data_IF_750445838419
#
_entry.id   IF_750445838419
#
_cell.length_a   1.000
_cell.length_b   1.000
_cell.length_c   1.000
_cell.angle_alpha   90.00
_cell.angle_beta   90.00
_cell.angle_gamma   90.00
#
_symmetry.space_group_name_H-M   'P 1'
#
loop_
_entity.id
_entity.type
_entity.pdbx_description
1 polymer ?
#
# COMPACT_ATOMS: atom_id res chain seq x y z
N UNK A 1 -42.16 31.47 14.46
CA UNK A 1 -42.62 32.40 13.67
C UNK A 1 -43.55 31.68 12.78
N UNK A 2 -44.92 31.40 12.13
CA UNK A 2 -45.55 30.42 11.29
C UNK A 2 -46.04 30.75 9.74
N UNK A 3 -46.03 30.23 8.95
CA UNK A 3 -46.34 30.48 7.65
C UNK A 3 -46.83 29.41 7.43
N UNK A 4 -48.11 28.62 7.72
CA UNK A 4 -48.51 28.30 6.30
C UNK A 4 -49.22 29.00 5.62
N UNK A 5 -49.26 28.88 3.95
CA UNK A 5 -49.80 27.31 3.52
C UNK A 5 -50.32 28.15 1.73
N UNK A 6 -50.13 26.52 1.14
CA UNK A 6 -51.06 27.42 -0.33
C UNK A 6 -50.96 26.34 -1.12
N UNK A 7 -52.02 25.11 -1.24
CA UNK A 7 -52.31 24.02 -2.26
C UNK A 7 -52.72 24.22 -3.78
N UNK A 8 -52.57 23.54 -4.56
CA UNK A 8 -53.46 23.62 -5.98
C UNK A 8 -53.43 22.64 -6.56
N UNK A 9 -53.96 21.20 -6.56
CA UNK A 9 -54.25 20.26 -7.45
C UNK A 9 -54.37 19.96 -8.99
N UNK A 10 -53.69 19.16 -9.91
CA UNK A 10 -54.21 18.80 -10.98
C UNK A 10 -53.58 17.31 -11.79
N UNK A 11 -54.75 16.49 -11.17
CA UNK A 11 -55.39 15.07 -11.85
C UNK A 11 -55.63 15.40 -12.99
N UNK A 12 -55.50 13.94 -13.92
CA UNK A 12 -55.44 12.74 -14.01
C UNK A 12 -54.83 12.42 -15.40
N UNK A 13 -55.09 10.88 -15.48
CA UNK A 13 -55.04 9.94 -15.97
C UNK A 13 -54.20 10.25 -17.79
N UNK A 14 -54.48 8.96 -18.21
CA UNK A 14 -54.25 7.33 -18.03
C UNK A 14 -54.06 6.17 -19.51
N UNK A 15 -52.69 5.87 -19.34
CA UNK A 15 -53.06 5.19 -20.63
C UNK A 15 -51.93 3.98 -20.81
N UNK A 16 -52.10 2.33 -21.36
CA UNK A 16 -51.77 1.49 -21.06
C UNK A 16 -51.97 1.14 -22.47
N UNK A 17 -50.68 0.07 -23.40
CA UNK A 17 -51.06 -1.50 -23.27
C UNK A 17 -49.86 -2.02 -23.49
N UNK A 18 -49.74 -3.44 -23.21
CA UNK A 18 -49.29 -4.50 -23.30
C UNK A 18 -48.42 -4.82 -24.08
N UNK A 19 -47.41 -5.54 -24.63
CA UNK A 19 -46.72 -6.33 -23.44
C UNK A 19 -45.74 -7.77 -24.15
N UNK A 20 -45.24 -8.22 -23.70
CA UNK A 20 -44.81 -9.72 -23.62
C UNK A 20 -43.90 -10.25 -22.88
N UNK A 21 -43.55 -11.85 -22.30
CA UNK A 21 -42.92 -12.27 -21.35
C UNK A 21 -41.51 -12.65 -21.77
N UNK A 22 -40.26 -13.01 -21.49
CA UNK A 22 -39.65 -13.58 -21.49
C UNK A 22 -38.92 -14.23 -20.30
N UNK A 23 -39.07 -15.34 -19.63
CA UNK A 23 -38.19 -16.05 -18.77
C UNK A 23 -37.03 -16.19 -19.27
N UNK A 24 -36.04 -16.40 -18.36
CA UNK A 24 -34.42 -16.39 -18.22
C UNK A 24 -34.53 -17.67 -17.07
N UNK A 25 -33.94 -18.97 -17.15
CA UNK A 25 -34.09 -20.59 -16.54
C UNK A 25 -33.11 -20.08 -16.63
N UNK A 26 -32.25 -20.69 -15.35
CA UNK A 26 -30.64 -20.60 -15.03
C UNK A 26 -30.56 -22.14 -14.83
N UNK A 27 -30.93 -23.27 -15.52
CA UNK A 27 -30.77 -24.57 -15.22
C UNK A 27 -29.66 -25.20 -16.22
N UNK A 28 -28.41 -25.04 -16.29
CA UNK A 28 -27.97 -26.46 -16.76
C UNK A 28 -26.43 -25.80 -16.89
N UNK A 29 -25.15 -26.92 -16.56
CA UNK A 29 -24.04 -26.80 -16.80
C UNK A 29 -23.50 -27.45 -17.91
N UNK A 30 -22.76 -26.73 -18.74
CA UNK A 30 -22.00 -27.50 -20.07
C UNK A 30 -20.90 -27.67 -19.67
N UNK A 31 -20.64 -29.68 -19.69
CA UNK A 31 -19.50 -30.35 -19.94
C UNK A 31 -18.12 -29.91 -21.02
N UNK A 32 -17.09 -30.43 -20.77
CA UNK A 32 -16.42 -30.77 -21.72
C UNK A 32 -14.89 -31.70 -21.25
N UNK A 33 -14.76 -32.68 -21.97
CA UNK A 33 -14.40 -34.22 -21.23
C UNK A 33 -13.03 -34.44 -20.93
N UNK A 34 -12.65 -35.24 -20.19
CA UNK A 34 -11.39 -35.78 -19.53
C UNK A 34 -11.36 -37.39 -20.58
N UNK A 35 -10.01 -36.95 -21.54
CA UNK A 35 -9.21 -38.78 -21.50
C UNK A 35 -7.38 -38.23 -21.89
N UNK A 36 -6.86 -38.80 -21.13
CA UNK A 36 -6.17 -39.80 -21.01
C UNK A 36 -4.47 -40.11 -21.55
N UNK A 37 -4.01 -40.18 -21.25
CA UNK A 37 -2.54 -41.37 -21.55
C UNK A 37 -1.61 -40.96 -22.36
N UNK A 38 -0.44 -41.99 -22.85
CA UNK A 38 0.57 -42.18 -21.97
C UNK A 38 2.38 -42.56 -22.38
N UNK A 39 2.99 -42.58 -21.63
CA UNK A 39 4.08 -43.18 -21.61
C UNK A 39 5.18 -43.36 -23.05
N UNK A 40 6.20 -42.85 -23.31
CA UNK A 40 7.51 -43.80 -22.42
C UNK A 40 8.78 -42.96 -22.23
N UNK A 41 9.71 -42.34 -21.60
CA UNK A 41 10.53 -43.90 -21.34
C UNK A 41 11.83 -43.63 -20.44
N UNK A 42 13.26 -43.90 -21.25
CA UNK A 42 14.42 -44.07 -20.51
C UNK A 42 15.36 -43.82 -21.13
N UNK A 43 16.97 -43.68 -20.65
CA UNK A 43 17.67 -42.60 -19.35
C UNK A 43 18.93 -43.38 -20.15
N UNK A 44 20.03 -42.56 -19.74
CA UNK A 44 21.22 -43.03 -19.29
C UNK A 44 22.17 -42.09 -18.37
N UNK A 45 22.90 -42.25 -17.67
CA UNK A 45 23.80 -41.77 -16.35
C UNK A 45 25.00 -41.68 -16.84
N UNK A 46 25.81 -40.74 -16.27
CA UNK A 46 27.46 -40.55 -15.40
C UNK A 46 27.63 -39.23 -15.28
N UNK A 47 27.86 -38.71 -13.53
CA UNK A 47 29.46 -39.38 -13.09
C UNK A 47 30.42 -38.63 -13.21
N UNK A 48 30.83 -37.35 -12.92
CA UNK A 48 31.91 -37.04 -12.36
C UNK A 48 32.47 -36.47 -11.03
N UNK A 49 33.13 -36.70 -9.92
CA UNK A 49 33.22 -36.42 -8.61
C UNK A 49 34.33 -35.67 -7.96
N UNK A 50 33.23 -36.17 -6.23
CA UNK A 50 34.50 -35.71 -5.16
C UNK A 50 35.60 -34.57 -5.08
N UNK A 51 35.40 -33.97 -3.70
CA UNK A 51 35.75 -33.00 -3.25
C UNK A 51 35.50 -32.53 -2.14
N UNK A 52 35.61 -33.37 -1.05
CA UNK A 52 35.42 -33.38 0.03
C UNK A 52 36.05 -32.59 0.98
N UNK A 53 35.63 -31.69 2.10
CA UNK A 53 36.62 -31.05 2.79
C UNK A 53 35.86 -31.10 4.37
N UNK A 54 35.84 -31.64 5.74
CA UNK A 54 35.25 -31.49 6.66
C UNK A 54 35.48 -30.23 7.44
N UNK A 55 34.32 -29.06 8.33
CA UNK A 55 35.04 -28.98 9.49
C UNK A 55 33.96 -28.74 10.20
N UNK A 56 33.82 -28.29 11.86
CA UNK A 56 33.40 -28.99 12.99
C UNK A 56 32.18 -27.98 13.19
N UNK A 57 31.13 -28.10 13.65
CA UNK A 57 29.95 -27.38 13.84
C UNK A 57 30.10 -26.79 15.80
N UNK A 58 30.13 -25.39 15.86
CA UNK A 58 29.13 -24.81 17.19
C UNK A 58 28.89 -23.42 16.86
N UNK A 59 28.04 -23.28 17.50
CA UNK A 59 26.88 -21.82 17.79
C UNK A 59 26.54 -21.14 16.98
N UNK A 60 24.80 -21.22 16.88
CA UNK A 60 24.04 -20.42 16.50
C UNK A 60 24.13 -19.12 16.02
N UNK A 61 23.99 -18.37 15.29
CA UNK A 61 24.13 -17.24 14.79
C UNK A 61 23.67 -17.23 12.86
N UNK A 62 22.96 -17.24 12.39
CA UNK A 62 22.67 -17.02 11.13
C UNK A 62 23.58 -15.67 10.56
N UNK A 63 23.95 -15.76 9.83
CA UNK A 63 24.25 -14.43 8.91
C UNK A 63 23.71 -13.10 8.94
N UNK A 64 23.95 -11.90 9.21
CA UNK A 64 23.31 -10.75 10.05
C UNK A 64 22.65 -10.89 8.83
N UNK A 65 20.83 -10.59 9.07
CA UNK A 65 20.19 -9.89 7.44
C UNK A 65 21.03 -8.70 6.92
N UNK A 66 21.24 -9.22 5.37
CA UNK A 66 21.78 -8.30 4.80
C UNK A 66 20.99 -6.84 4.93
N UNK A 67 21.26 -5.80 5.37
CA UNK A 67 20.12 -4.75 5.24
C UNK A 67 19.46 -4.70 3.76
N UNK A 68 18.29 -4.83 3.74
CA UNK A 68 17.12 -4.99 2.77
C UNK A 68 17.01 -4.14 1.98
N UNK A 69 17.87 -3.82 0.83
CA UNK A 69 18.69 -2.64 0.27
C UNK A 69 17.88 -1.55 0.19
N UNK A 70 18.13 -0.32 0.77
CA UNK A 70 17.26 0.98 0.39
C UNK A 70 16.70 1.05 -0.35
N UNK A 71 15.28 1.15 -0.79
CA UNK A 71 14.42 1.02 -2.04
C UNK A 71 15.00 1.61 -3.32
N UNK A 72 15.53 0.85 -4.17
CA UNK A 72 16.57 1.94 -5.12
C UNK A 72 15.23 2.17 -6.38
N UNK A 73 14.94 3.37 -6.15
CA UNK A 73 13.48 4.50 -6.97
C UNK A 73 14.39 3.81 -8.66
N UNK A 74 13.21 3.62 -9.25
CA UNK A 74 13.45 3.27 -10.74
C UNK A 74 14.75 4.54 -11.28
N UNK A 75 15.68 4.22 -11.95
CA UNK A 75 17.06 5.32 -11.66
C UNK A 75 16.52 5.95 -13.13
N UNK A 76 15.88 6.69 -13.35
CA UNK A 76 14.89 7.92 -14.28
C UNK A 76 14.95 8.99 -14.22
N UNK A 77 16.14 9.39 -15.32
CA UNK A 77 16.39 10.50 -15.75
C UNK A 77 17.19 11.27 -14.34
N UNK A 78 18.44 11.95 -14.44
CA UNK A 78 19.49 12.21 -14.40
C UNK A 78 19.80 11.93 -12.71
N UNK A 79 19.93 11.17 -11.87
CA UNK A 79 19.74 10.05 -10.59
C UNK A 79 19.71 11.58 -9.56
N UNK A 80 18.28 11.74 -9.22
CA UNK A 80 18.41 12.36 -8.12
C UNK A 80 19.14 12.24 -6.91
N UNK A 81 20.60 12.96 -6.39
CA UNK A 81 21.02 12.73 -5.58
C UNK A 81 20.81 12.19 -4.23
N UNK A 82 19.44 12.72 -3.48
CA UNK A 82 18.77 12.14 -3.10
C UNK A 82 18.57 10.77 -2.60
N UNK A 83 18.09 10.34 -1.36
CA UNK A 83 17.60 8.80 -0.84
C UNK A 83 16.54 9.41 -0.50
N UNK A 84 15.35 8.41 -0.82
CA UNK A 84 14.23 8.78 0.35
C UNK A 84 14.98 7.94 1.66
N UNK A 85 14.17 8.72 2.86
CA UNK A 85 14.57 8.47 3.95
C UNK A 85 16.04 9.08 4.64
N UNK A 86 16.87 9.90 3.67
CA UNK A 86 17.69 10.70 3.60
C UNK A 86 17.32 12.18 4.71
N UNK A 87 17.91 12.36 5.94
CA UNK A 87 17.63 13.48 6.53
C UNK A 87 18.12 14.82 5.84
N UNK A 88 17.32 16.12 6.03
CA UNK A 88 17.18 17.30 5.26
C UNK A 88 18.58 17.67 4.99
N UNK A 89 19.68 17.84 6.19
CA UNK A 89 20.53 17.91 5.76
C UNK A 89 21.81 17.20 4.91
N UNK A 90 21.41 15.65 4.59
CA UNK A 90 22.23 15.49 4.31
C UNK A 90 21.52 15.20 2.67
N UNK A 91 20.69 15.37 2.29
CA UNK A 91 19.99 15.34 0.94
C UNK A 91 20.31 16.99 0.51
N UNK A 92 19.93 17.78 1.10
CA UNK A 92 20.87 19.29 0.93
C UNK A 92 22.50 19.50 0.39
N UNK A 93 23.07 18.74 1.24
CA UNK A 93 24.55 19.03 0.59
C UNK A 93 24.71 18.19 -0.74
N UNK A 94 23.96 18.17 -1.57
CA UNK A 94 23.93 17.65 -2.72
C UNK A 94 23.97 19.11 -3.79
N UNK A 95 23.06 19.81 -3.26
CA UNK A 95 22.25 20.93 -3.91
C UNK A 95 22.96 22.28 -2.76
N UNK A 96 24.51 22.49 -2.67
CA UNK A 96 24.92 23.50 -2.33
C UNK A 96 25.37 24.15 -3.47
N UNK A 97 25.25 25.69 -2.80
CA UNK A 97 25.25 26.52 -4.55
C UNK A 97 24.20 26.43 -5.48
N UNK A 98 23.07 25.94 -5.11
CA UNK A 98 21.99 26.09 -5.90
C UNK A 98 21.09 27.31 -5.56
N UNK A 99 19.82 27.79 -5.78
CA UNK A 99 18.90 28.19 -5.44
C UNK A 99 18.19 27.25 -4.90
N UNK A 100 17.55 27.52 -3.57
CA UNK A 100 16.49 26.49 -3.27
C UNK A 100 15.50 27.54 -2.19
N UNK A 101 14.33 27.16 -2.46
CA UNK A 101 12.76 27.63 -1.90
C UNK A 101 12.41 26.82 -1.23
N UNK A 102 11.90 27.50 0.28
CA UNK A 102 11.47 26.49 1.78
C UNK A 102 9.95 27.00 2.34
N UNK A 103 9.52 26.00 2.16
CA UNK A 103 7.88 26.37 2.58
C UNK A 103 7.02 25.50 3.51
N UNK A 104 6.27 25.84 4.32
CA UNK A 104 5.47 24.50 4.48
C UNK A 104 4.72 23.80 4.17
N UNK A 105 4.22 22.68 4.56
CA UNK A 105 3.88 21.72 4.17
C UNK A 105 3.41 20.62 4.86
N UNK A 106 1.90 21.09 5.30
CA UNK A 106 1.60 20.38 6.59
C UNK A 106 1.83 20.42 7.86
N UNK A 107 2.46 19.03 8.38
CA UNK A 107 3.34 19.06 9.77
C UNK A 107 4.98 19.47 9.55
N UNK A 108 5.15 18.94 8.45
CA UNK A 108 6.51 18.96 7.62
C UNK A 108 6.98 19.98 6.41
N UNK A 109 7.81 20.15 5.67
CA UNK A 109 8.39 21.06 4.44
C UNK A 109 8.36 20.49 3.02
N UNK A 110 7.96 22.14 2.65
CA UNK A 110 8.50 21.56 0.38
C UNK A 110 9.70 22.15 0.25
N UNK A 111 10.43 21.65 -0.27
CA UNK A 111 11.70 22.68 -0.80
C UNK A 111 11.94 22.11 -2.03
N UNK A 112 11.75 23.41 -2.68
CA UNK A 112 12.02 23.54 -3.87
C UNK A 112 13.38 23.95 -4.84
N UNK A 113 14.00 22.33 -4.98
CA UNK A 113 15.10 23.11 -5.75
C UNK A 113 15.72 23.30 -7.31
N UNK A 114 16.14 24.03 -8.24
CA UNK A 114 16.54 24.73 -9.36
C UNK A 114 17.26 23.72 -10.18
N UNK A 115 17.33 22.57 -10.75
CA UNK A 115 18.36 21.46 -11.21
C UNK A 115 18.06 21.20 -12.49
N UNK A 116 18.94 21.46 -13.35
CA UNK A 116 18.67 21.04 -14.86
C UNK A 116 18.40 19.74 -15.58
N UNK A 117 17.93 18.67 -16.18
CA UNK A 117 17.35 17.83 -16.25
C UNK A 117 17.56 17.80 -17.69
N UNK A 118 18.72 16.47 -18.34
CA UNK A 118 19.27 16.65 -19.68
C UNK A 118 19.13 17.88 -20.10
N UNK A 119 19.86 18.67 -20.15
CA UNK A 119 19.71 20.01 -20.50
C UNK A 119 18.81 21.05 -20.71
N UNK A 120 17.38 20.44 -19.68
CA UNK A 120 16.55 21.40 -20.23
C UNK A 120 16.14 21.84 -18.54
N UNK A 121 15.25 23.14 -18.60
CA UNK A 121 14.92 23.83 -17.23
C UNK A 121 14.07 22.37 -16.69
N UNK A 122 14.15 22.29 -15.59
CA UNK A 122 13.63 21.50 -13.98
C UNK A 122 13.88 22.33 -12.87
N UNK A 123 12.37 21.69 -11.99
CA UNK A 123 12.45 21.75 -10.50
C UNK A 123 12.13 20.43 -9.81
N UNK A 124 12.99 20.28 -8.53
CA UNK A 124 12.02 19.22 -7.65
C UNK A 124 11.66 19.53 -6.59
N UNK A 125 10.31 19.09 -5.89
CA UNK A 125 10.07 19.77 -5.13
C UNK A 125 10.07 18.63 -4.25
N UNK A 126 11.17 18.97 -3.11
CA UNK A 126 11.48 17.76 -2.04
C UNK A 126 10.60 17.83 -0.74
N UNK A 127 9.84 17.03 -0.46
CA UNK A 127 8.98 16.65 1.01
C UNK A 127 9.31 16.08 1.95
N UNK A 128 9.85 16.53 3.48
CA UNK A 128 9.67 16.04 4.81
C UNK A 128 8.97 16.43 5.38
N UNK A 129 8.83 15.45 6.31
CA UNK A 129 8.22 15.17 7.60
C UNK A 129 9.09 15.96 8.46
N UNK A 130 8.42 16.16 10.03
CA UNK A 130 7.96 16.64 10.91
C UNK A 130 9.53 16.39 11.79
N UNK A 131 9.97 15.29 11.45
CA UNK A 131 11.59 15.35 11.74
C UNK A 131 12.86 15.45 10.76
N UNK A 132 12.23 15.97 9.69
CA UNK A 132 13.06 16.43 8.46
C UNK A 132 13.67 15.44 7.70
N UNK A 133 12.64 13.97 7.75
CA UNK A 133 13.60 13.11 6.84
C UNK A 133 12.63 12.86 5.52
N UNK A 134 12.88 12.91 3.93
CA UNK A 134 12.79 13.13 3.07
C UNK A 134 11.68 11.79 2.74
N UNK A 135 10.79 12.23 2.73
CA UNK A 135 9.64 10.71 2.18
C UNK A 135 9.01 11.25 0.91
N UNK A 136 9.45 11.97 0.07
CA UNK A 136 9.59 12.12 -1.55
C UNK A 136 9.92 12.92 -1.96
N UNK A 137 9.55 12.86 -3.73
CA UNK A 137 9.65 14.19 -4.27
C UNK A 137 8.85 14.16 -5.64
N UNK A 138 8.63 15.53 -6.19
CA UNK A 138 8.19 15.76 -7.48
C UNK A 138 9.17 16.45 -8.34
N UNK A 139 9.24 15.68 -9.63
CA UNK A 139 10.15 16.44 -10.24
C UNK A 139 9.45 16.76 -11.42
N UNK A 140 9.43 17.98 -12.17
CA UNK A 140 8.85 19.09 -12.71
C UNK A 140 9.80 19.07 -14.04
N UNK A 141 9.47 18.87 -15.10
CA UNK A 141 10.10 18.99 -16.60
C UNK A 141 9.40 20.27 -17.40
N UNK A 142 9.58 21.71 -16.93
CA UNK A 142 8.90 22.43 -17.98
C UNK A 142 8.80 22.71 -19.46
N UNK A 143 9.26 22.11 -20.15
CA UNK A 143 9.58 22.21 -21.70
C UNK A 143 9.03 20.39 -22.04
N UNK A 144 8.76 19.36 -21.06
CA UNK A 144 8.80 18.36 -21.37
C UNK A 144 10.38 17.58 -21.62
N UNK A 145 10.29 16.12 -21.39
CA UNK A 145 11.42 15.64 -21.81
C UNK A 145 11.11 14.34 -22.81
N UNK A 146 11.60 14.04 -24.07
CA UNK A 146 11.31 13.06 -24.97
C UNK A 146 12.14 11.55 -24.41
N UNK A 147 10.88 10.93 -24.26
CA UNK A 147 11.71 9.59 -24.01
C UNK A 147 12.25 8.61 -24.83
N UNK A 148 12.44 8.75 -26.14
CA UNK A 148 12.94 8.29 -27.61
C UNK A 148 14.60 7.74 -26.80
N UNK A 149 15.01 8.63 -26.20
CA UNK A 149 16.26 8.88 -25.84
C UNK A 149 16.30 7.56 -24.61
N UNK A 150 15.50 7.80 -24.13
CA UNK A 150 15.86 6.98 -22.26
C UNK A 150 15.18 5.77 -21.96
N UNK A 151 15.91 4.94 -22.70
CA UNK A 151 16.18 3.50 -22.87
C UNK A 151 15.09 3.08 -21.28
N UNK A 152 15.59 2.93 -20.34
CA UNK A 152 15.39 2.87 -19.37
C UNK A 152 14.28 3.44 -18.46
N UNK A 153 14.12 3.98 -18.76
CA UNK A 153 12.46 4.69 -18.37
C UNK A 153 11.16 4.49 -19.27
N UNK A 154 11.54 4.23 -20.93
CA UNK A 154 10.59 3.31 -21.39
C UNK A 154 10.78 2.06 -20.64
N UNK A 155 11.71 1.00 -20.66
CA UNK A 155 11.61 -0.19 -20.48
C UNK A 155 11.11 -0.02 -19.26
N UNK A 156 11.00 0.88 -18.25
CA UNK A 156 9.96 1.37 -16.54
C UNK A 156 8.64 1.04 -17.05
N UNK A 157 8.19 2.21 -17.61
CA UNK A 157 7.16 2.21 -18.54
C UNK A 157 6.14 1.22 -18.84
N UNK A 158 6.91 0.51 -19.78
CA UNK A 158 6.23 -0.76 -20.50
C UNK A 158 5.92 -1.99 -19.59
N UNK A 159 6.31 -1.94 -18.58
CA UNK A 159 6.14 -2.76 -17.40
C UNK A 159 4.64 -2.63 -16.74
N UNK A 160 4.45 -1.16 -16.68
CA UNK A 160 3.18 -0.59 -15.84
C UNK A 160 1.56 -0.69 -17.02
N UNK A 161 0.80 -0.60 -15.97
CA UNK A 161 -0.78 -0.25 -16.78
C UNK A 161 -0.87 1.19 -16.89
N UNK A 162 -1.21 2.12 -17.91
CA UNK A 162 -1.45 3.51 -18.02
C UNK A 162 -2.86 3.57 -17.18
N UNK A 163 -2.54 4.72 -17.11
CA UNK A 163 -4.10 5.33 -16.91
C UNK A 163 -4.49 6.31 -17.67
N UNK A 164 -4.79 6.70 -18.88
CA UNK A 164 -5.91 7.78 -19.33
C UNK A 164 -6.15 8.88 -18.46
N UNK A 165 -6.19 10.10 -18.64
CA UNK A 165 -7.46 11.10 -17.95
C UNK A 165 -6.61 12.49 -18.81
N UNK A 166 -7.95 13.23 -18.62
CA UNK A 166 -8.29 15.07 -19.32
C UNK A 166 -7.20 15.53 -18.11
N UNK A 167 -6.40 16.51 -18.95
CA UNK A 167 -5.53 17.76 -18.53
C UNK A 167 -6.63 18.80 -18.54
N UNK A 168 -5.91 19.58 -17.61
CA UNK A 168 -6.25 21.17 -17.59
C UNK A 168 -6.04 21.79 -18.78
N UNK A 169 -7.09 22.50 -19.24
CA UNK A 169 -7.06 23.21 -20.10
C UNK A 169 -5.39 23.84 -21.07
N UNK A 170 -4.86 24.66 -19.13
CA UNK A 170 -3.66 24.96 -19.27
C UNK A 170 -2.37 24.65 -19.93
N UNK A 171 -2.58 23.23 -19.21
CA UNK A 171 -1.37 22.27 -19.17
C UNK A 171 -1.71 21.79 -20.49
N UNK A 172 -2.26 21.19 -21.28
CA UNK A 172 -2.89 20.80 -21.84
C UNK A 172 -2.15 21.77 -23.80
N UNK A 173 -2.34 23.13 -23.36
CA UNK A 173 -1.95 24.28 -24.35
C UNK A 173 -0.43 24.31 -24.24
N UNK A 174 -0.06 24.33 -23.16
CA UNK A 174 1.80 24.59 -22.91
C UNK A 174 1.81 23.15 -23.38
N UNK A 175 1.52 21.41 -22.95
CA UNK A 175 2.62 21.16 -23.67
C UNK A 175 2.23 20.83 -25.18
N UNK A 176 0.74 21.25 -25.96
CA UNK A 176 1.38 21.35 -27.60
C UNK A 176 0.84 19.93 -27.36
N UNK A 177 0.10 19.14 -27.19
CA UNK A 177 -0.60 17.66 -27.35
C UNK A 177 -1.98 17.74 -26.85
N UNK A 178 -2.25 16.82 -27.26
CA UNK A 178 -3.83 16.12 -27.00
C UNK A 178 -4.34 17.21 -25.67
N UNK A 179 -5.64 17.05 -25.25
CA UNK A 179 -6.04 17.00 -23.65
C UNK A 179 -6.09 15.64 -23.10
N UNK A 180 -5.34 14.98 -23.19
CA UNK A 180 -5.26 13.94 -22.41
C UNK A 180 -3.45 13.17 -22.07
N UNK A 181 -3.59 12.98 -21.06
CA UNK A 181 -2.04 12.83 -20.64
C UNK A 181 -2.51 11.03 -19.51
N UNK A 182 -1.12 9.95 -19.63
CA UNK A 182 -1.07 9.25 -19.47
C UNK A 182 -0.43 9.17 -18.00
N UNK A 183 -0.98 8.69 -16.93
CA UNK A 183 -0.40 8.62 -15.34
C UNK A 183 -0.23 6.88 -15.81
N UNK A 184 1.35 6.85 -15.38
CA UNK A 184 2.00 5.56 -14.79
C UNK A 184 2.44 5.33 -13.62
N UNK A 185 2.56 4.53 -12.96
CA UNK A 185 3.26 4.07 -11.49
C UNK A 185 3.20 2.63 -11.24
N UNK A 186 4.53 2.28 -10.55
CA UNK A 186 4.20 1.21 -9.70
C UNK A 186 3.14 1.06 -8.45
N UNK A 187 3.20 -0.05 -7.67
CA UNK A 187 2.53 -0.47 -6.27
C UNK A 187 3.42 -0.93 -5.70
N UNK A 188 5.04 -0.22 -5.51
CA UNK A 188 5.63 -0.75 -4.96
C UNK A 188 5.97 -0.81 -3.39
N UNK A 189 6.58 -1.87 -2.37
CA UNK A 189 5.55 -1.91 -1.17
C UNK A 189 6.52 -1.15 0.09
N UNK A 190 7.33 -0.22 -0.53
CA UNK A 190 8.21 0.37 0.22
C UNK A 190 8.81 1.59 -0.47
N UNK A 191 8.85 2.25 -1.37
CA UNK A 191 8.33 3.25 -2.21
C UNK A 191 7.29 3.36 -3.47
N UNK A 192 6.70 4.09 -4.09
CA UNK A 192 5.92 4.18 -5.17
C UNK A 192 6.11 5.58 -6.16
N UNK A 193 6.79 4.87 -7.27
CA UNK A 193 7.46 5.67 -8.99
C UNK A 193 6.20 6.30 -9.20
N UNK A 194 5.76 6.73 -10.15
CA UNK A 194 4.94 7.58 -10.92
C UNK A 194 5.37 8.54 -12.03
N UNK A 195 4.68 8.73 -12.68
CA UNK A 195 4.91 9.46 -14.19
C UNK A 195 3.64 9.98 -14.93
N UNK A 196 3.78 11.43 -15.33
CA UNK A 196 2.94 12.04 -16.07
C UNK A 196 3.50 11.90 -17.56
N UNK A 197 3.57 11.63 -18.30
CA UNK A 197 3.02 11.56 -20.06
C UNK A 197 2.57 12.04 -20.69
N UNK A 198 2.43 13.22 -21.70
CA UNK A 198 1.48 13.88 -22.72
C UNK A 198 2.28 13.66 -24.10
N UNK A 199 1.71 12.87 -24.45
CA UNK A 199 2.13 12.87 -26.30
C UNK A 199 2.21 13.70 -27.48
N UNK A 200 3.20 14.19 -27.70
CA UNK A 200 3.37 15.21 -28.87
C UNK A 200 3.79 14.12 -30.16
N UNK A 201 3.20 14.76 -30.97
CA UNK A 201 2.83 13.55 -31.97
C UNK A 201 3.12 12.21 -31.74
N UNK A 202 4.22 11.59 -32.42
CA UNK A 202 4.29 10.15 -31.94
C UNK A 202 5.21 10.21 -31.21
N UNK A 203 5.43 10.98 -30.21
CA UNK A 203 6.64 10.83 -29.50
C UNK A 203 6.18 10.81 -27.88
N UNK A 204 6.58 10.34 -27.50
CA UNK A 204 6.29 10.39 -25.84
C UNK A 204 6.99 11.15 -24.77
N UNK A 205 6.44 12.28 -24.45
CA UNK A 205 6.83 13.44 -23.70
C UNK A 205 6.35 13.09 -22.09
N UNK A 206 8.16 13.14 -21.47
CA UNK A 206 7.42 13.22 -19.67
C UNK A 206 7.23 14.53 -19.11
N UNK A 207 6.46 14.97 -18.77
CA UNK A 207 6.07 16.57 -17.48
C UNK A 207 6.47 16.29 -16.16
N UNK A 208 5.78 14.99 -15.47
CA UNK A 208 6.45 15.08 -13.67
C UNK A 208 6.66 13.65 -13.78
N UNK A 209 7.58 13.69 -12.65
CA UNK A 209 8.00 12.13 -12.21
C UNK A 209 8.03 12.40 -10.26
N UNK A 210 8.05 11.34 -9.98
CA UNK A 210 7.83 11.38 -8.47
C UNK A 210 8.19 9.78 -8.05
N UNK A 211 8.88 10.10 -7.09
CA UNK A 211 9.45 8.88 -6.00
C UNK A 211 8.73 8.89 -4.80
N UNK A 212 8.27 8.24 -4.41
CA UNK A 212 7.91 8.54 -3.03
C UNK A 212 7.47 7.52 -2.26
N UNK A 213 7.51 7.58 -0.68
CA UNK A 213 7.29 6.45 0.47
C UNK A 213 5.79 6.04 0.61
N UNK A 214 5.76 4.96 0.02
CA UNK A 214 4.26 4.68 -0.44
C UNK A 214 3.26 4.88 0.64
N UNK A 215 3.05 4.86 1.65
CA UNK A 215 2.40 5.82 2.73
C UNK A 215 1.66 7.28 2.51
N UNK A 216 2.86 7.70 1.76
CA UNK A 216 2.66 9.08 1.29
C UNK A 216 2.34 9.41 0.09
N UNK A 217 2.04 8.08 -0.55
CA UNK A 217 1.40 8.41 -1.92
C UNK A 217 -0.12 8.96 -2.09
N UNK A 218 -0.94 8.83 -1.17
CA UNK A 218 -2.16 9.69 -1.25
C UNK A 218 -2.04 10.95 -1.43
N UNK A 219 -0.96 11.22 -0.37
CA UNK A 219 -0.85 12.81 -0.37
C UNK A 219 -0.10 13.67 -1.25
N UNK A 220 1.17 12.97 -1.97
CA UNK A 220 2.13 13.45 -2.99
C UNK A 220 2.27 12.80 -4.25
N UNK A 221 0.73 12.98 -4.96
CA UNK A 221 0.48 11.87 -5.95
C UNK A 221 0.66 12.85 -7.00
N UNK A 222 1.52 13.26 -8.24
CA UNK A 222 1.35 13.85 -9.11
C UNK A 222 0.17 14.16 -9.97
N UNK A 223 -0.40 13.60 -9.93
CA UNK A 223 -1.56 14.14 -10.65
C UNK A 223 -2.82 15.07 -9.90
N UNK A 224 -2.30 15.46 -8.37
CA UNK A 224 -3.31 16.35 -7.80
C UNK A 224 -2.69 17.47 -8.72
N UNK A 225 -4.17 18.88 -8.59
CA UNK A 225 -4.32 19.98 -9.05
C UNK A 225 -3.04 20.60 -8.87
N UNK A 226 -2.45 20.46 -7.10
CA UNK A 226 -1.47 21.30 -7.00
C UNK A 226 0.02 21.28 -7.51
N UNK A 227 0.25 20.33 -7.92
CA UNK A 227 1.69 19.75 -8.64
C UNK A 227 1.22 19.39 -10.41
N UNK A 228 0.31 18.99 -10.44
CA UNK A 228 -0.35 19.11 -11.90
C UNK A 228 -0.39 20.50 -12.52
N UNK A 229 -0.53 21.48 -12.04
CA UNK A 229 -0.80 23.06 -12.38
C UNK A 229 0.66 23.46 -12.74
N UNK A 230 1.63 23.28 -11.92
CA UNK A 230 2.77 23.57 -11.69
C UNK A 230 3.49 23.37 -13.26
N UNK A 231 3.41 22.30 -14.03
CA UNK A 231 3.40 22.15 -15.48
C UNK A 231 3.51 23.90 -16.39
N UNK A 232 2.15 24.14 -16.20
CA UNK A 232 1.95 25.35 -16.95
C UNK A 232 2.36 26.37 -16.33
N UNK A 233 3.45 26.34 -15.35
CA UNK A 233 3.73 27.65 -14.76
C UNK A 233 4.84 28.34 -15.12
N UNK A 234 5.20 29.32 -14.99
CA UNK A 234 7.10 29.27 -15.84
C UNK A 234 7.67 28.89 -14.77
N UNK A 235 9.00 28.86 -14.72
CA UNK A 235 9.92 28.51 -14.21
C UNK A 235 10.22 29.35 -13.09
N UNK A 236 10.22 28.78 -11.63
CA UNK A 236 10.19 29.33 -10.53
C UNK A 236 8.92 30.57 -10.14
N UNK A 237 7.73 29.90 -10.54
CA UNK A 237 6.57 31.06 -10.21
C UNK A 237 6.39 30.42 -8.70
N UNK A 238 6.42 31.28 -7.63
CA UNK A 238 5.93 30.37 -6.29
C UNK A 238 4.33 30.48 -6.36
N UNK A 239 4.03 29.19 -5.83
CA UNK A 239 2.65 28.54 -5.58
C UNK A 239 2.59 28.80 -4.22
N UNK A 240 1.39 29.19 -3.52
CA UNK A 240 1.21 29.52 -2.16
C UNK A 240 0.83 28.12 -1.73
N UNK A 241 1.71 27.23 -0.42
CA UNK A 241 1.56 26.66 -0.29
C UNK A 241 0.22 26.19 0.27
N UNK A 242 -0.08 24.55 -0.73
CA UNK A 242 -1.49 24.16 -0.30
C UNK A 242 -1.87 23.59 1.01
N UNK A 243 -1.10 23.77 1.97
CA UNK A 243 -1.39 22.77 2.90
C UNK A 243 -0.55 23.89 3.96
N UNK A 244 -0.56 24.93 4.17
CA UNK A 244 -0.08 25.64 5.33
C UNK A 244 -0.84 25.89 6.41
N UNK A 245 -0.45 26.22 7.45
CA UNK A 245 -1.03 26.72 8.70
C UNK A 245 -1.94 27.47 9.15
N UNK A 246 -2.52 28.33 8.06
CA UNK A 246 -4.03 29.19 7.88
C UNK A 246 -4.69 28.82 6.47
N UNK A 247 -4.71 26.90 6.23
CA UNK A 247 -5.59 26.59 5.57
C UNK A 247 -6.52 25.49 6.18
N UNK A 248 -8.35 25.78 5.85
CA UNK A 248 -9.10 24.71 6.96
C UNK A 248 -9.14 23.40 5.97
N UNK A 249 -8.46 23.33 5.32
CA UNK A 249 -8.33 21.61 4.69
C UNK A 249 -7.38 20.56 5.30
N UNK A 250 -6.49 21.30 5.98
CA UNK A 250 -4.62 21.23 6.67
C UNK A 250 -5.35 20.16 7.58
N UNK A 251 -6.23 20.14 8.48
CA UNK A 251 -6.52 19.41 9.35
C UNK A 251 -6.16 17.58 9.42
N UNK A 252 -7.23 17.20 8.09
CA UNK A 252 -7.61 15.87 7.64
C UNK A 252 -5.86 15.91 7.16
N UNK A 253 -5.68 16.95 6.08
CA UNK A 253 -4.16 16.49 5.51
C UNK A 253 -2.85 16.39 6.48
N UNK A 254 -3.20 16.91 7.68
CA UNK A 254 -1.73 16.77 9.00
C UNK A 254 -2.28 15.39 9.68
N UNK A 255 -3.56 14.87 9.74
CA UNK A 255 -3.89 13.67 10.43
C UNK A 255 -3.19 12.98 9.65
N UNK A 256 -3.39 12.37 8.23
CA UNK A 256 -3.21 11.73 7.16
C UNK A 256 -1.56 11.67 7.07
N UNK A 257 -0.67 12.34 6.84
CA UNK A 257 0.89 12.85 6.93
C UNK A 257 1.06 12.26 8.27
N UNK A 258 0.23 12.06 9.12
CA UNK A 258 1.03 11.40 10.92
C UNK A 258 0.65 9.81 10.89
N UNK A 259 -1.10 9.56 10.08
CA UNK A 259 -0.89 8.58 9.79
C UNK A 259 0.28 7.46 8.82
N UNK A 260 0.60 8.50 7.66
CA UNK A 260 1.87 7.74 7.05
C UNK A 260 3.24 8.04 8.08
N UNK A 261 3.57 8.54 8.55
CA UNK A 261 4.80 8.42 8.89
C UNK A 261 4.47 7.27 10.15
N UNK A 262 3.32 7.08 10.86
CA UNK A 262 2.92 5.88 11.53
C UNK A 262 3.31 4.61 10.67
N UNK A 263 3.34 4.47 10.13
CA UNK A 263 3.08 3.11 8.86
C UNK A 263 4.54 3.14 8.19
N UNK A 264 5.34 3.90 7.93
CA UNK A 264 7.02 4.62 8.07
C UNK A 264 7.54 4.14 9.08
N UNK A 265 7.47 4.29 10.16
CA UNK A 265 7.67 3.54 11.54
C UNK A 265 7.58 2.40 12.06
N UNK A 266 5.91 1.56 11.47
CA UNK A 266 5.63 0.88 12.00
C UNK A 266 6.26 -0.46 11.26
N UNK A 267 6.54 -0.10 9.58
CA UNK A 267 7.01 -1.48 8.83
C UNK A 267 8.23 -1.23 8.73
N UNK A 268 9.15 -0.09 9.70
CA UNK A 268 10.71 0.21 9.02
C UNK A 268 10.76 0.61 7.72
N UNK A 269 10.35 1.27 6.93
CA UNK A 269 10.13 1.93 5.64
C UNK A 269 11.47 2.09 5.57
N UNK A 270 12.12 2.92 6.31
CA UNK A 270 13.15 3.75 6.90
C UNK A 270 14.27 3.14 7.51
N UNK A 271 14.58 2.34 7.76
CA UNK A 271 15.16 1.72 8.89
C UNK A 271 14.62 0.48 9.52
N UNK A 272 15.04 0.19 11.09
CA UNK A 272 14.19 -0.74 12.11
C UNK A 272 12.72 -0.46 11.99
N UNK A 273 11.80 -1.01 12.84
CA UNK A 273 11.24 -0.61 13.29
C UNK A 273 10.66 0.31 14.63
N UNK A 274 10.21 0.91 14.43
CA UNK A 274 10.16 1.94 15.75
C UNK A 274 8.56 1.92 16.19
N UNK A 275 8.33 0.73 16.91
CA UNK A 275 6.89 0.61 17.45
C UNK A 275 6.31 1.81 18.56
N UNK A 276 6.97 2.45 19.00
CA UNK A 276 7.11 4.08 19.89
C UNK A 276 6.46 5.03 19.04
N UNK A 277 7.26 5.38 17.70
CA UNK A 277 6.72 6.49 17.22
C UNK A 277 5.95 6.16 16.26
N UNK A 278 5.64 4.99 15.69
CA UNK A 278 4.54 4.18 15.42
C UNK A 278 3.00 4.41 15.96
N UNK A 279 3.49 4.01 17.28
CA UNK A 279 1.97 4.74 18.02
C UNK A 279 1.85 5.68 18.29
N UNK A 280 2.88 6.90 18.76
CA UNK A 280 2.55 8.55 18.58
C UNK A 280 1.89 8.92 17.02
N UNK A 281 2.56 8.75 16.26
CA UNK A 281 2.48 9.29 14.92
C UNK A 281 0.54 8.61 14.53
N UNK A 282 0.34 7.61 15.38
CA UNK A 282 -1.06 6.96 14.68
C UNK A 282 -1.89 7.67 15.53
N UNK A 283 -1.61 7.71 17.08
CA UNK A 283 -2.82 8.60 18.22
C UNK A 283 -2.44 10.32 17.42
N UNK A 284 -1.72 10.94 17.43
CA UNK A 284 -1.36 12.18 16.78
C UNK A 284 -2.18 12.27 15.06
N UNK A 285 -2.60 11.55 14.53
CA UNK A 285 -3.46 11.62 13.07
C UNK A 285 -4.87 11.02 14.32
N UNK A 286 -5.12 10.33 14.74
CA UNK A 286 -6.57 10.48 15.60
C UNK A 286 -7.03 11.51 16.44
N UNK A 287 -6.33 12.13 16.95
CA UNK A 287 -6.24 13.62 17.71
C UNK A 287 -6.68 14.71 16.71
N UNK A 288 -5.67 14.73 15.87
CA UNK A 288 -5.78 15.53 14.76
C UNK A 288 -7.57 15.69 14.60
N UNK A 289 -8.25 14.52 13.88
CA UNK A 289 -9.35 14.21 13.56
C UNK A 289 -8.74 13.84 11.56
N UNK A 290 -9.42 12.69 11.62
CA UNK A 290 -9.32 11.87 10.22
C UNK A 290 -10.56 12.43 10.06
N UNK A 291 -10.99 13.08 8.22
CA UNK A 291 -12.10 13.37 8.31
C UNK A 291 -13.15 11.93 7.62
N UNK A 292 -12.10 11.11 7.24
CA UNK A 292 -13.26 9.61 6.86
C UNK A 292 -13.49 8.54 7.43
N UNK A 293 -14.25 8.44 7.96
CA UNK A 293 -14.09 6.98 9.12
C UNK A 293 -13.77 5.51 8.36
N UNK A 294 -13.37 5.21 6.97
CA UNK A 294 -12.50 4.41 6.38
C UNK A 294 -11.15 4.85 7.01
N UNK A 295 -10.57 5.58 7.60
CA UNK A 295 -9.77 6.07 7.84
C UNK A 295 -9.02 6.48 9.34
N UNK A 296 -10.25 6.85 9.55
CA UNK A 296 -10.72 6.30 11.40
C UNK A 296 -10.64 5.25 11.85
N UNK A 297 -11.11 4.46 11.54
CA UNK A 297 -11.24 2.78 11.23
C UNK A 297 -9.76 2.19 11.13
N UNK A 298 -9.20 2.56 10.02
CA UNK A 298 -7.87 1.96 9.67
C UNK A 298 -6.77 2.74 10.62
N UNK A 299 -6.71 4.24 11.14
CA UNK A 299 -5.73 4.02 12.05
C UNK A 299 -6.25 3.30 13.42
N UNK A 300 -7.28 3.26 14.13
CA UNK A 300 -7.42 2.72 15.30
C UNK A 300 -6.95 1.06 14.86
N UNK A 301 -6.80 0.67 13.63
CA UNK A 301 -6.84 -1.02 13.50
C UNK A 301 -5.17 -1.12 13.46
N UNK A 302 -3.99 0.06 12.87
CA UNK A 302 -2.52 -0.18 12.71
C UNK A 302 -2.30 0.91 14.33
N UNK A 303 -2.81 1.79 15.20
CA UNK A 303 -2.82 1.64 16.41
C UNK A 303 -2.50 0.74 17.28
N UNK A 304 -3.50 -0.21 16.90
CA UNK A 304 -3.71 -1.57 17.51
C UNK A 304 -2.95 -2.73 17.29
N UNK A 305 -2.13 -2.91 16.13
CA UNK A 305 -1.20 -3.46 15.85
C UNK A 305 0.49 -2.97 16.20
N UNK A 306 0.56 -2.00 16.39
CA UNK A 306 1.72 -1.27 16.51
C UNK A 306 2.05 -0.74 18.43
N UNK A 307 0.63 -1.28 19.26
CA UNK A 307 0.84 -1.48 20.51
C UNK A 307 0.88 -3.03 20.94
N UNK A 308 0.24 -3.89 20.16
CA UNK A 308 0.47 -5.31 19.95
C UNK A 308 2.11 -5.68 19.72
N UNK A 309 2.43 -4.81 18.94
CA UNK A 309 4.11 -5.00 18.21
C UNK A 309 4.90 -4.52 19.55
N UNK A 310 4.59 -3.44 20.06
CA UNK A 310 5.25 -3.39 21.53
C UNK A 310 4.97 -4.11 22.53
N UNK A 311 4.25 -5.01 22.88
CA UNK A 311 3.43 -6.08 23.83
C UNK A 311 2.63 -5.30 24.30
N UNK A 312 2.08 -4.14 24.79
CA UNK A 312 1.06 -3.38 25.00
C UNK A 312 -0.38 -3.99 25.09
N UNK A 313 -0.66 -5.47 25.08
CA UNK A 313 -1.57 -6.20 24.51
C UNK A 313 -2.89 -5.29 25.24
N UNK A 314 -3.59 -4.97 25.89
CA UNK A 314 -4.96 -4.50 26.33
C UNK A 314 -4.77 -3.44 25.53
N UNK A 315 -4.22 -2.44 25.37
CA UNK A 315 -4.40 -1.02 24.80
C UNK A 315 -4.33 -1.89 23.38
N UNK A 316 -3.67 -2.56 22.76
CA UNK A 316 -3.53 -3.12 21.37
C UNK A 316 -5.47 -4.21 21.00
N UNK A 317 -5.50 -4.12 22.57
CA UNK A 317 -7.05 -4.95 22.09
C UNK A 317 -8.46 -3.56 21.86
N UNK A 318 -8.27 -2.55 22.86
CA UNK A 318 -9.16 -1.57 22.93
C UNK A 318 -9.48 -0.92 21.51
N UNK A 319 -7.73 -0.48 20.95
CA UNK A 319 -7.82 0.31 19.51
C UNK A 319 -8.50 -0.66 18.63
N UNK A 320 -8.31 -2.14 18.46
CA UNK A 320 -8.72 -2.83 17.36
C UNK A 320 -10.00 -2.72 17.39
N UNK A 321 -10.77 -3.09 19.10
CA UNK A 321 -12.18 -3.34 19.13
C UNK A 321 -12.36 -1.42 18.74
N UNK A 322 -12.08 -0.90 18.85
CA UNK A 322 -12.11 0.59 18.13
C UNK A 322 -12.54 0.74 17.00
N UNK A 323 -11.76 0.08 15.93
CA UNK A 323 -11.70 0.26 15.13
C UNK A 323 -12.77 -1.07 14.34
N UNK A 324 -13.26 -1.86 15.10
CA UNK A 324 -14.34 -2.62 15.12
C UNK A 324 -15.81 -1.88 15.12
N UNK A 325 -15.62 -1.36 15.91
CA UNK A 325 -17.07 -0.27 16.32
C UNK A 325 -17.08 0.89 15.03
N UNK A 326 -16.13 0.93 14.55
CA UNK A 326 -15.95 1.95 13.20
C UNK A 326 -16.58 1.18 12.03
N UNK A 327 -16.05 -0.03 11.57
CA UNK A 327 -15.84 -1.33 10.55
C UNK A 327 -16.29 -2.37 11.02
N UNK A 328 -17.44 -3.06 11.54
CA UNK A 328 -17.55 -4.39 12.43
C UNK A 328 -17.72 -5.41 11.23
N UNK A 329 -16.87 -5.67 10.21
CA UNK A 329 -17.18 -6.79 9.26
C UNK A 329 -15.88 -7.39 8.14
N UNK A 330 -14.47 -6.92 9.06
CA UNK A 330 -13.13 -6.92 8.62
C UNK A 330 -12.26 -8.19 8.95
N UNK A 331 -12.56 -9.46 8.13
CA UNK A 331 -11.37 -10.33 9.06
C UNK A 331 -10.84 -10.28 9.28
N UNK A 332 -9.47 -9.33 8.52
CA UNK A 332 -8.30 -9.41 8.55
C UNK A 332 -8.37 -8.47 9.94
N UNK A 333 -9.10 -7.73 10.40
CA UNK A 333 -9.29 -6.62 11.77
C UNK A 333 -9.67 -7.66 13.09
N UNK A 334 -10.62 -8.38 12.37
CA UNK A 334 -11.08 -9.26 13.76
C UNK A 334 -10.25 -10.68 13.86
N UNK A 335 -9.32 -11.11 13.18
CA UNK A 335 -8.76 -12.02 13.54
C UNK A 335 -7.53 -11.79 13.73
N UNK A 336 -7.03 -10.08 14.05
CA UNK A 336 -5.67 -9.35 14.58
C UNK A 336 -6.20 -9.35 15.92
N UNK A 337 -7.28 -8.90 16.14
CA UNK A 337 -8.49 -8.91 17.36
C UNK A 337 -7.97 -10.38 18.00
N UNK A 338 -8.17 -11.61 17.51
CA UNK A 338 -7.80 -12.72 17.89
C UNK A 338 -6.67 -13.20 17.83
N UNK A 339 -5.92 -12.73 17.70
CA UNK A 339 -4.23 -12.72 17.50
C UNK A 339 -3.82 -11.69 19.51
N UNK A 340 -3.99 -10.89 19.40
CA UNK A 340 -4.17 -9.92 20.79
C UNK A 340 -4.17 -10.61 21.89
N UNK A 341 -5.74 -11.46 22.09
CA UNK A 341 -6.36 -11.94 22.69
C UNK A 341 -5.64 -13.55 22.91
N UNK A 342 -5.24 -14.37 21.51
CA UNK A 342 -4.43 -15.01 22.23
C UNK A 342 -2.67 -15.09 23.02
N UNK A 343 -2.43 -13.64 22.47
CA UNK A 343 -0.94 -13.68 23.33
C UNK A 343 -1.22 -13.13 24.68
N UNK A 344 -2.57 -12.73 25.21
CA UNK A 344 -3.14 -12.38 26.64
C UNK A 344 -3.22 -13.32 27.46
N UNK A 345 -2.75 -14.89 26.83
CA UNK A 345 -3.42 -16.09 27.41
C UNK A 345 -5.20 -16.30 26.98
N UNK A 346 -5.89 -15.62 26.75
CA UNK A 346 -7.48 -15.67 26.61
C UNK A 346 -7.47 -16.34 25.41
N UNK A 347 -7.76 -17.69 25.74
CA UNK A 347 -7.78 -18.54 24.14
C UNK A 347 -9.06 -18.81 23.70
N UNK A 348 -10.12 -18.75 24.66
CA UNK A 348 -11.68 -18.58 24.49
C UNK A 348 -12.00 -17.58 23.25
N UNK A 349 -11.80 -16.04 23.90
CA UNK A 349 -11.74 -14.58 23.03
C UNK A 349 -11.24 -14.82 21.78
N UNK A 350 -9.83 -15.75 21.56
CA UNK A 350 -8.87 -15.85 20.59
C UNK A 350 -9.78 -16.42 19.57
N UNK A 351 -10.25 -17.63 19.94
CA UNK A 351 -11.26 -18.55 19.30
C UNK A 351 -12.58 -18.27 18.59
N UNK A 352 -13.42 -17.51 19.63
CA UNK A 352 -14.31 -16.76 19.27
C UNK A 352 -13.88 -15.70 17.90
N UNK A 353 -13.20 -14.91 17.55
CA UNK A 353 -12.39 -13.91 16.96
C UNK A 353 -12.02 -14.30 15.89
N UNK A 354 -11.71 -15.93 15.80
CA UNK A 354 -10.93 -16.70 14.37
C UNK A 354 -11.93 -17.23 13.88
N UNK A 355 -13.20 -17.89 14.82
CA UNK A 355 -14.46 -18.10 14.02
C UNK A 355 -15.09 -17.54 13.66
N UNK A 356 -15.25 -15.93 14.12
CA UNK A 356 -16.14 -14.98 13.42
C UNK A 356 -15.29 -14.44 12.33
N UNK A 357 -14.08 -14.33 12.09
CA UNK A 357 -13.36 -14.03 10.80
C UNK A 357 -13.34 -15.16 9.72
N UNK A 358 -13.11 -16.51 10.08
CA UNK A 358 -13.75 -17.49 9.10
C UNK A 358 -15.33 -17.24 8.76
N UNK A 359 -16.14 -16.92 9.74
CA UNK A 359 -17.68 -16.57 9.06
C UNK A 359 -17.77 -15.59 8.26
N UNK A 360 -17.40 -14.46 8.07
CA UNK A 360 -16.59 -13.84 7.42
C UNK A 360 -16.05 -13.46 6.18
N UNK A 361 -15.28 -14.20 6.27
CA UNK A 361 -14.24 -15.26 4.99
C UNK A 361 -13.84 -16.73 5.23
N UNK A 362 -14.88 -17.82 4.76
CA UNK A 362 -14.47 -18.89 4.96
C UNK A 362 -13.11 -19.41 4.55
N UNK A 363 -12.44 -18.91 3.36
CA UNK A 363 -10.96 -19.57 2.81
C UNK A 363 -10.03 -18.57 3.55
N UNK A 364 -10.39 -17.86 4.52
CA UNK A 364 -8.92 -16.91 5.39
C UNK A 364 -7.90 -17.92 5.84
N UNK A 365 -7.17 -18.53 5.32
CA UNK A 365 -6.21 -19.41 5.41
C UNK A 365 -5.06 -18.90 7.14
N UNK A 366 -4.99 -17.43 7.44
CA UNK A 366 -4.42 -16.98 8.93
C UNK A 366 -5.24 -17.31 10.27
N UNK A 367 -6.81 -17.15 9.78
CA UNK A 367 -7.85 -17.65 10.67
C UNK A 367 -8.11 -18.85 10.78
N UNK A 368 -8.18 -19.95 10.07
CA UNK A 368 -7.88 -21.06 10.27
C UNK A 368 -6.79 -21.78 11.49
N UNK A 369 -5.38 -20.99 10.47
CA UNK A 369 -4.23 -21.62 11.47
C UNK A 369 -4.11 -21.05 12.58
N UNK A 370 -4.73 -19.63 13.05
CA UNK A 370 -4.49 -18.82 14.05
C UNK A 370 -5.78 -20.04 15.28
N UNK A 371 -7.03 -20.10 14.77
CA UNK A 371 -8.23 -20.67 15.94
C UNK A 371 -7.36 -22.61 16.22
N UNK A 372 -6.71 -22.89 15.02
CA UNK A 372 -5.95 -24.06 15.33
C UNK A 372 -5.63 -24.19 16.36
N UNK A 373 -4.03 -23.18 16.74
CA UNK A 373 -3.51 -23.16 17.61
C UNK A 373 -4.01 -22.49 19.15
N UNK A 374 -5.14 -22.07 18.94
CA UNK A 374 -5.97 -21.71 19.88
C UNK A 374 -6.78 -22.99 20.31
N UNK A 375 -7.33 -23.88 19.99
CA UNK A 375 -8.27 -24.35 20.08
C UNK A 375 -7.52 -25.84 20.20
N UNK A 376 -6.23 -26.00 19.85
CA UNK A 376 -5.44 -27.30 20.19
C UNK A 376 -5.49 -28.30 21.05
N UNK A 377 -5.29 -27.64 22.50
CA UNK A 377 -5.48 -28.41 23.69
C UNK A 377 -6.55 -28.67 24.53
N UNK A 378 -7.52 -27.76 23.52
CA UNK A 378 -9.33 -28.15 24.15
C UNK A 378 -10.45 -29.30 23.10
N UNK A 379 -9.46 -29.20 21.93
CA UNK A 379 -10.38 -29.56 20.91
C UNK A 379 -9.91 -30.31 19.68
N UNK A 380 -8.87 -31.06 20.16
CA UNK A 380 -7.77 -31.77 19.17
C UNK A 380 -8.54 -32.42 17.88
N UNK A 381 -9.84 -32.48 17.80
CA UNK A 381 -10.25 -32.80 16.21
C UNK A 381 -10.56 -32.02 15.64
N UNK A 382 -11.38 -30.96 16.26
CA UNK A 382 -11.60 -29.31 15.57
C UNK A 382 -10.59 -28.69 15.09
N UNK A 383 -8.88 -29.04 15.62
CA UNK A 383 -7.84 -28.24 15.68
C UNK A 383 -7.51 -29.07 14.18
N UNK A 384 -7.11 -30.37 14.46
CA UNK A 384 -6.87 -31.15 12.95
C UNK A 384 -7.40 -30.33 11.81
N UNK A 385 -8.58 -30.62 11.85
CA UNK A 385 -9.60 -30.04 10.60
C UNK A 385 -9.98 -28.14 10.24
N UNK A 386 -9.18 -27.55 11.25
CA UNK A 386 -8.44 -26.48 11.41
C UNK A 386 -7.24 -25.86 10.72
N UNK A 387 -6.22 -26.78 10.78
CA UNK A 387 -4.98 -26.92 10.31
C UNK A 387 -4.77 -27.76 8.96
N UNK A 388 -5.93 -28.63 8.67
CA UNK A 388 -6.08 -29.37 7.41
C UNK A 388 -6.33 -28.37 6.08
N UNK A 389 -7.74 -27.59 6.62
CA UNK A 389 -8.06 -25.95 5.95
C UNK A 389 -7.31 -25.24 5.89
N UNK A 390 -6.15 -24.44 6.54
CA UNK A 390 -5.11 -23.79 6.31
C UNK A 390 -4.70 -24.24 5.27
N UNK A 391 -3.81 -25.73 5.58
CA UNK A 391 -3.43 -26.46 4.35
C UNK A 391 -3.84 -26.10 3.00
N UNK A 392 -4.67 -26.08 3.16
CA UNK A 392 -5.76 -26.04 1.58
C UNK A 392 -5.95 -25.32 0.38
N UNK A 393 -5.67 -24.06 1.88
CA UNK A 393 -5.88 -22.71 1.23
C UNK A 393 -4.61 -22.23 1.01
N UNK A 394 -3.47 -22.61 1.51
CA UNK A 394 -2.12 -22.30 1.10
C UNK A 394 -1.20 -22.87 0.18
N UNK A 395 -1.92 -23.95 -0.34
CA UNK A 395 -1.41 -25.04 -0.95
C UNK A 395 -0.55 -24.07 -2.29
N UNK A 396 0.80 -23.61 -2.57
CA UNK A 396 1.48 -23.21 -3.38
C UNK A 396 1.83 -21.30 -3.23
N UNK A 397 1.43 -21.22 -2.13
CA UNK A 397 1.64 -19.96 -1.78
C UNK A 397 2.93 -19.61 -1.33
N UNK A 398 3.98 -18.67 -2.36
CA UNK A 398 5.50 -18.62 -1.83
C UNK A 398 5.29 -17.35 -0.25
N UNK A 399 6.12 -18.00 0.83
CA UNK A 399 6.58 -17.32 2.30
C UNK A 399 5.65 -18.13 3.38
N UNK A 400 4.57 -19.00 3.06
CA UNK A 400 4.01 -19.51 4.06
C UNK A 400 4.79 -21.21 4.57
N UNK A 401 6.54 -20.92 4.00
CA UNK A 401 6.53 -22.36 3.85
C UNK A 401 6.57 -22.47 6.28
N UNK A 402 7.18 -21.90 6.65
CA UNK A 402 7.93 -22.12 8.32
C UNK A 402 6.22 -22.84 8.72
N UNK A 403 5.39 -22.01 8.63
CA UNK A 403 3.69 -22.21 9.07
C UNK A 403 3.10 -23.35 8.23
N UNK A 404 3.17 -23.71 6.98
CA UNK A 404 3.15 -24.91 6.34
C UNK A 404 3.31 -25.85 7.50
N UNK A 405 5.05 -25.96 7.37
CA UNK A 405 5.97 -27.00 8.48
C UNK A 405 5.06 -27.67 9.27
N UNK A 406 5.10 -26.50 10.04
CA UNK A 406 4.47 -26.46 11.41
C UNK A 406 3.24 -27.02 11.25
N UNK A 407 2.35 -26.67 10.38
CA UNK A 407 0.84 -27.56 10.57
C UNK A 407 0.76 -28.45 10.28
N UNK A 408 1.50 -28.89 9.13
CA UNK A 408 1.29 -30.66 9.34
C UNK A 408 2.42 -31.24 9.96
N UNK A 409 3.27 -30.34 10.81
CA UNK A 409 3.84 -31.55 12.14
C UNK A 409 2.48 -31.75 13.00
N UNK A 410 1.91 -30.46 13.45
CA UNK A 410 0.54 -30.61 14.26
C UNK A 410 -0.63 -31.58 14.17
N UNK A 411 -1.06 -31.49 12.33
CA UNK A 411 -1.78 -32.59 12.19
C UNK A 411 -1.12 -33.82 12.03
N UNK A 412 0.11 -34.35 12.07
CA UNK A 412 0.36 -35.85 12.28
C UNK A 412 1.08 -35.98 13.81
N UNK A 413 0.69 -35.07 14.42
CA UNK A 413 1.03 -35.14 16.03
C UNK A 413 -0.70 -35.55 16.93
N UNK A 414 -1.68 -35.13 16.17
CA UNK A 414 -2.90 -34.37 16.41
C UNK A 414 -3.63 -36.21 15.78
N UNK A 415 -3.23 -36.41 14.67
CA UNK A 415 -3.80 -37.66 14.12
C UNK A 415 -3.39 -39.07 15.16
N UNK A 416 -2.19 -39.09 15.53
CA UNK A 416 -1.21 -39.85 16.42
C UNK A 416 -1.92 -39.60 18.22
N UNK A 417 -2.58 -38.69 18.63
CA UNK A 417 -3.15 -38.27 19.60
C UNK A 417 -4.97 -38.70 19.59
N UNK A 418 -5.61 -38.74 18.37
CA UNK A 418 -6.96 -38.59 18.07
C UNK A 418 -7.17 -40.31 17.41
N UNK A 419 -6.37 -41.10 17.52
CA UNK A 419 -6.64 -42.61 17.34
C UNK A 419 -6.81 -43.24 18.73
#
# INVERSE_FOLDING_TARGET
MNCTGGTSDGTATAGHPSGRHGRIDLSRPRSFPRSLASRTHQAVLALLSAGSLFFLAACGGGPPAVPEQAPTNPRLLPVPPWNLCDLRETALMHEAGRRTERVPWGAGEEITVYRPTAGRESEYHLFFDDRGLLIGYIGILYEGLDLAAQRDYTAWLAKQIPTDFLLPTEVSRRAGGPRSGRLYGDQGQRVSARAITIPKDERQILYLDSSVLTPYLPLLSPYKPEFLSKVHLPPGTQTRATYGPGDSESRDYIARQHFAKGEVAHFGLCGQKENDAAVEAYQRAIEIGLSEPLYQAEAHHRLGLAYRDKGALSQAAAAIETSLKIRPSIPEVVNHLGKVYSLMGDKTRAAEAFHTAIGLRPNYADAHFNLAEAIEDTQPRRALTAYENYLAYVENTSGEKERIEKAEKRIEALKKAVK
#
